data_IF_111019748876
#
_entry.id   IF_111019748876
#
_cell.length_a   1.000
_cell.length_b   1.000
_cell.length_c   1.000
_cell.angle_alpha   90.00
_cell.angle_beta   90.00
_cell.angle_gamma   90.00
#
_symmetry.space_group_name_H-M   'P 1'
#
loop_
_entity.id
_entity.type
_entity.pdbx_description
1 polymer ?
#
# COMPACT_ATOMS: atom_id res chain seq x y z
N UNK A 1 13.92 -1.38 12.34
CA UNK A 1 12.60 -1.10 12.74
C UNK A 1 11.72 -1.93 11.85
N UNK A 2 10.95 -3.55 12.26
CA UNK A 2 9.99 -4.55 11.68
C UNK A 2 8.74 -3.56 11.43
N UNK A 3 8.27 -3.39 10.16
CA UNK A 3 7.18 -3.26 9.95
C UNK A 3 6.16 -3.71 10.79
N UNK A 4 4.93 -2.88 10.96
CA UNK A 4 3.56 -3.67 11.35
C UNK A 4 3.17 -4.47 9.98
N UNK A 5 2.61 -5.71 10.35
CA UNK A 5 1.99 -6.30 9.02
C UNK A 5 0.78 -5.72 8.72
N UNK A 6 0.22 -5.46 7.74
CA UNK A 6 -0.96 -5.28 7.29
C UNK A 6 -2.41 -5.63 7.67
N UNK A 7 -2.32 -7.01 7.99
CA UNK A 7 -3.06 -7.81 8.60
C UNK A 7 -3.36 -6.67 10.34
N UNK A 8 -2.77 -7.00 10.71
CA UNK A 8 -2.64 -6.21 12.16
C UNK A 8 -3.65 -4.41 11.82
N UNK A 9 -3.19 -3.97 10.92
CA UNK A 9 -3.68 -2.76 10.41
C UNK A 9 -4.95 -2.86 10.22
N UNK A 10 -5.14 -3.66 9.27
CA UNK A 10 -6.71 -4.78 9.53
C UNK A 10 -7.31 -4.93 10.38
N UNK A 11 -6.86 -5.57 11.43
CA UNK A 11 -7.66 -6.26 12.54
C UNK A 11 -7.73 -5.20 13.50
N UNK A 12 -7.08 -4.08 13.30
CA UNK A 12 -7.57 -2.90 14.22
C UNK A 12 -8.86 -2.05 13.91
N UNK A 13 -8.93 -1.91 12.52
CA UNK A 13 -10.15 -1.38 11.88
C UNK A 13 -11.19 -1.64 11.60
N UNK A 14 -11.27 -3.63 11.69
CA UNK A 14 -12.13 -4.56 12.27
C UNK A 14 -12.95 -4.38 13.50
N UNK A 15 -12.18 -4.32 14.47
CA UNK A 15 -12.90 -4.02 15.40
C UNK A 15 -13.67 -3.02 16.04
N UNK A 16 -13.14 -1.80 14.94
CA UNK A 16 -14.47 -0.56 14.51
C UNK A 16 -15.62 -1.17 13.69
N UNK A 17 -15.49 -2.21 13.30
CA UNK A 17 -16.82 -2.41 12.22
C UNK A 17 -18.03 -2.05 13.48
N UNK A 18 -19.16 -1.68 12.41
CA UNK A 18 -20.22 -1.56 12.93
C UNK A 18 -20.99 -2.39 13.47
N UNK A 19 -22.02 -1.66 14.60
CA UNK A 19 -23.32 -2.69 15.55
C UNK A 19 -24.08 -3.03 14.83
N UNK A 20 -24.54 -4.03 15.09
CA UNK A 20 -25.91 -4.46 14.04
C UNK A 20 -26.15 -5.18 12.49
N UNK A 21 -24.63 -4.75 12.24
CA UNK A 21 -24.20 -5.33 10.34
C UNK A 21 -23.95 -6.96 11.07
N UNK A 22 -24.88 -7.71 9.76
CA UNK A 22 -24.91 -9.23 9.92
C UNK A 22 -23.48 -9.55 9.89
N UNK A 23 -23.07 -10.25 10.67
CA UNK A 23 -21.75 -11.23 11.30
C UNK A 23 -20.38 -10.14 11.61
N UNK A 24 -21.32 -8.51 12.08
CA UNK A 24 -20.22 -7.89 12.71
C UNK A 24 -19.52 -8.03 13.84
N UNK A 25 -20.12 -8.69 14.72
CA UNK A 25 -19.66 -9.50 15.73
C UNK A 25 -18.58 -10.27 15.89
N UNK A 26 -19.01 -11.23 15.20
CA UNK A 26 -17.57 -12.41 14.38
C UNK A 26 -16.69 -11.99 13.85
N UNK A 27 -16.61 -10.60 13.23
CA UNK A 27 -15.61 -9.75 12.41
C UNK A 27 -15.24 -8.96 13.49
N UNK A 28 -15.11 -8.60 14.46
CA UNK A 28 -14.59 -7.85 15.55
C UNK A 28 -13.67 -9.01 16.39
N UNK A 29 -14.65 -10.19 16.43
CA UNK A 29 -13.86 -11.03 17.45
C UNK A 29 -12.32 -12.03 16.64
N UNK A 30 -12.87 -12.11 15.49
CA UNK A 30 -11.79 -12.69 14.64
C UNK A 30 -10.82 -11.40 14.59
N UNK A 31 -10.74 -10.12 14.19
CA UNK A 31 -9.94 -9.12 14.48
C UNK A 31 -9.40 -8.85 15.36
N UNK A 32 -9.89 -9.24 17.21
CA UNK A 32 -9.27 -9.73 17.97
C UNK A 32 -8.15 -10.34 18.53
N UNK A 33 -8.34 -11.82 18.23
CA UNK A 33 -7.61 -13.12 17.79
C UNK A 33 -6.62 -12.69 17.24
N UNK A 34 -6.20 -12.39 16.06
CA UNK A 34 -5.38 -11.38 15.15
C UNK A 34 -4.38 -10.77 15.93
N UNK A 35 -4.82 -9.45 16.74
CA UNK A 35 -4.39 -8.62 17.67
C UNK A 35 -3.84 -9.25 18.80
N UNK A 36 -4.43 -10.12 19.48
CA UNK A 36 -4.14 -11.26 21.09
C UNK A 36 -2.86 -11.82 20.35
N UNK A 37 -2.70 -12.35 19.22
CA UNK A 37 -1.78 -13.65 18.43
C UNK A 37 -0.66 -12.57 17.74
N UNK A 38 -0.58 -11.58 18.04
CA UNK A 38 0.51 -10.44 17.77
C UNK A 38 1.07 -9.77 19.09
N UNK A 39 0.28 -10.21 20.27
CA UNK A 39 0.25 -9.38 21.82
C UNK A 39 0.27 -8.15 21.81
N UNK A 40 -0.80 -7.79 20.81
CA UNK A 40 -1.32 -6.16 20.86
C UNK A 40 -2.69 -5.86 21.87
N UNK A 41 -3.69 -7.09 22.34
CA UNK A 41 -4.60 -6.98 23.68
C UNK A 41 -4.32 -8.50 24.29
N UNK A 42 -4.73 -8.09 25.52
CA UNK A 42 -4.92 -8.89 26.84
C UNK A 42 -5.86 -10.36 26.40
N UNK A 43 -5.52 -10.99 27.13
CA UNK A 43 -6.35 -12.41 26.76
C UNK A 43 -7.86 -11.84 27.42
N UNK A 44 -8.15 -10.93 28.60
CA UNK A 44 -9.19 -10.40 29.04
C UNK A 44 -9.59 -10.12 27.97
N UNK A 45 -9.16 -8.62 27.19
CA UNK A 45 -9.52 -7.91 26.03
C UNK A 45 -10.59 -8.93 25.00
N UNK A 46 -9.35 -10.14 24.87
CA UNK A 46 -9.74 -11.01 23.70
C UNK A 46 -11.37 -11.63 24.32
N UNK A 47 -10.91 -12.13 25.61
CA UNK A 47 -13.02 -12.77 25.96
C UNK A 47 -13.77 -12.07 25.80
N UNK A 48 -14.10 -10.78 26.29
CA UNK A 48 -14.71 -9.35 26.66
C UNK A 48 -15.31 -9.39 24.71
N UNK A 49 -14.39 -9.41 23.19
CA UNK A 49 -14.68 -9.52 22.32
C UNK A 49 -15.43 -11.10 21.81
N UNK A 50 -14.68 -12.11 22.45
CA UNK A 50 -15.56 -13.24 22.18
C UNK A 50 -16.96 -13.14 22.87
N UNK A 51 -17.49 -13.22 24.20
CA UNK A 51 -18.68 -12.80 24.89
C UNK A 51 -19.76 -12.09 24.30
N UNK A 52 -18.95 -10.82 23.40
CA UNK A 52 -19.85 -10.17 22.33
C UNK A 52 -20.25 -10.81 20.93
N UNK A 53 -19.59 -11.67 20.71
CA UNK A 53 -19.10 -11.87 19.30
C UNK A 53 -20.83 -12.71 18.77
N UNK A 54 -20.94 -13.57 19.27
CA UNK A 54 -22.52 -14.05 19.16
C UNK A 54 -23.70 -13.19 18.60
N UNK A 55 -23.85 -11.81 19.06
CA UNK A 55 -24.95 -10.78 18.95
C UNK A 55 -24.38 -9.76 18.38
N UNK A 56 -24.89 -9.34 17.17
CA UNK A 56 -24.23 -8.22 16.49
C UNK A 56 -24.16 -7.19 16.84
N UNK A 57 -25.54 -6.56 17.48
CA UNK A 57 -25.83 -5.37 18.37
C UNK A 57 -24.39 -5.30 19.31
N UNK A 58 -24.04 -6.35 20.35
CA UNK A 58 -23.35 -6.42 21.25
C UNK A 58 -22.08 -5.56 21.47
N UNK A 59 -22.21 -4.41 22.23
CA UNK A 59 -20.69 -3.28 22.16
C UNK A 59 -20.13 -3.88 23.15
N UNK A 60 -18.85 -4.14 22.74
CA UNK A 60 -17.47 -4.35 23.98
C UNK A 60 -16.87 -3.31 24.84
N UNK A 61 -17.27 -2.15 24.03
CA UNK A 61 -16.60 -0.91 24.66
C UNK A 61 -17.08 -0.71 25.98
N UNK A 62 -18.40 -0.44 26.84
CA UNK A 62 -18.59 -0.69 27.88
C UNK A 62 -17.79 -1.74 29.09
N UNK A 63 -18.02 -2.97 28.25
CA UNK A 63 -17.13 -4.04 29.23
C UNK A 63 -15.81 -3.78 29.18
N UNK A 64 -14.97 -3.06 28.02
CA UNK A 64 -13.73 -2.88 28.25
C UNK A 64 -13.20 -1.95 29.19
N UNK A 65 -14.17 -1.05 29.23
CA UNK A 65 -14.00 0.52 29.74
C UNK A 65 -14.35 -0.02 31.23
N UNK A 66 -15.11 -0.66 31.93
CA UNK A 66 -15.52 -1.40 33.13
C UNK A 66 -14.07 -2.12 33.52
N UNK A 67 -13.72 -2.58 32.72
CA UNK A 67 -11.94 -3.64 32.71
C UNK A 67 -10.87 -3.01 33.20
N UNK A 68 -10.85 -1.58 32.90
CA UNK A 68 -10.34 -0.42 32.62
C UNK A 68 -9.14 -1.16 31.41
N UNK A 69 -9.99 -1.51 30.55
CA UNK A 69 -8.57 -1.97 29.31
C UNK A 69 -9.08 -1.00 28.12
N UNK A 70 -7.71 -0.91 27.39
CA UNK A 70 -7.75 0.09 26.14
C UNK A 70 -9.01 -0.40 25.34
N UNK A 71 -9.69 1.10 24.99
CA UNK A 71 -11.14 0.70 24.03
C UNK A 71 -9.87 1.31 22.47
N UNK A 72 -11.06 0.23 21.22
CA UNK A 72 -10.22 0.59 20.27
C UNK A 72 -10.40 1.88 19.80
N UNK A 73 -9.31 2.75 19.35
CA UNK A 73 -8.72 3.84 18.90
C UNK A 73 -9.86 4.36 17.88
N UNK A 74 -10.70 5.22 18.36
CA UNK A 74 -11.37 5.84 16.80
C UNK A 74 -10.92 6.67 16.02
N UNK A 75 -11.03 6.43 14.32
CA UNK A 75 -10.66 7.23 13.53
C UNK A 75 -10.62 8.67 13.85
N UNK A 76 -9.35 9.04 13.20
CA UNK A 76 -9.05 10.29 13.32
C UNK A 76 -9.41 11.28 12.10
N UNK A 77 -9.70 12.43 12.29
CA UNK A 77 -9.73 13.36 10.75
C UNK A 77 -8.78 13.40 9.94
N UNK A 78 -7.46 13.19 10.64
CA UNK A 78 -6.43 12.54 10.12
C UNK A 78 -6.43 11.22 9.01
N UNK A 79 -6.53 10.09 9.35
CA UNK A 79 -6.98 9.20 9.12
C UNK A 79 -7.57 8.96 8.33
N UNK A 80 -9.26 9.72 8.39
CA UNK A 80 -9.99 9.43 7.14
C UNK A 80 -9.30 10.36 5.73
N UNK A 81 -9.06 11.43 6.49
CA UNK A 81 -8.04 12.57 5.17
C UNK A 81 -7.12 11.61 4.35
N UNK A 82 -6.12 10.61 5.11
CA UNK A 82 -5.20 9.86 4.63
C UNK A 82 -6.09 8.96 3.89
N UNK A 83 -7.34 8.46 3.96
CA UNK A 83 -7.63 7.02 3.29
C UNK A 83 -8.12 7.84 1.95
N UNK A 84 -8.66 9.44 2.34
CA UNK A 84 -9.12 9.86 1.30
C UNK A 84 -7.88 10.24 -0.33
N UNK A 85 -6.77 11.16 0.42
CA UNK A 85 -5.69 11.46 -0.48
C UNK A 85 -5.11 9.88 -1.21
N UNK A 86 -4.85 8.50 -0.32
CA UNK A 86 -4.92 7.44 -1.12
C UNK A 86 -5.47 7.10 -1.94
N UNK A 87 -7.12 7.08 -1.61
CA UNK A 87 -8.58 6.67 -2.83
C UNK A 87 -7.91 7.79 -3.89
N UNK A 88 -7.85 8.97 -3.65
CA UNK A 88 -7.65 10.10 -5.07
C UNK A 88 -6.15 9.45 -5.85
N UNK A 89 -5.37 9.35 -4.81
CA UNK A 89 -3.90 9.09 -5.83
C UNK A 89 -4.10 7.41 -6.69
N UNK A 90 -5.15 6.47 -6.00
CA UNK A 90 -5.18 5.61 -6.94
C UNK A 90 -6.23 5.39 -8.15
N UNK A 91 -7.20 6.73 -7.91
CA UNK A 91 -8.06 6.90 -9.14
C UNK A 91 -7.27 7.58 -10.28
N UNK A 92 -6.19 8.12 -10.17
CA UNK A 92 -5.33 8.91 -10.76
C UNK A 92 -4.54 7.64 -11.34
N UNK A 93 -3.97 6.59 -11.03
CA UNK A 93 -3.21 6.14 -11.21
C UNK A 93 -3.74 5.01 -12.31
N UNK A 94 -5.57 4.63 -12.34
CA UNK A 94 -6.38 4.16 -13.00
C UNK A 94 -6.72 5.14 -14.34
N UNK A 95 -6.56 6.58 -14.19
CA UNK A 95 -6.41 7.88 -15.03
C UNK A 95 -5.34 7.26 -16.29
N UNK A 96 -4.31 7.38 -15.33
CA UNK A 96 -2.92 7.08 -16.19
C UNK A 96 -2.82 6.01 -16.88
N UNK A 97 -3.45 4.78 -15.77
CA UNK A 97 -3.36 3.64 -17.29
C UNK A 97 -3.98 3.42 -17.98
N UNK A 98 -5.35 4.10 -18.04
CA UNK A 98 -6.54 4.38 -19.00
C UNK A 98 -5.82 5.10 -20.00
N UNK A 99 -4.99 6.19 -19.39
CA UNK A 99 -4.61 6.77 -20.95
C UNK A 99 -3.16 6.06 -22.33
N UNK A 100 -2.84 4.51 -21.04
CA UNK A 100 -2.14 3.97 -22.01
C UNK A 100 -3.00 2.85 -23.25
N UNK A 101 -1.78 2.54 -24.17
CA UNK A 101 -2.08 1.50 -25.02
C UNK A 101 -1.52 0.19 -24.85
N UNK A 102 -1.08 -1.04 -24.54
CA UNK A 102 -0.64 -1.90 -24.51
C UNK A 102 -0.95 -3.28 -23.71
N UNK A 103 -0.44 -4.48 -24.18
CA UNK A 103 -0.71 -5.46 -23.22
C UNK A 103 -0.75 -5.60 -21.63
N UNK A 104 -1.14 -5.84 -21.12
CA UNK A 104 -1.62 -5.72 -19.64
C UNK A 104 -2.25 -4.93 -19.00
N UNK A 105 -2.64 -3.82 -19.85
CA UNK A 105 -3.77 -2.59 -19.72
C UNK A 105 -4.63 -2.50 -19.05
N UNK A 106 -5.72 -3.18 -19.68
CA UNK A 106 -6.93 -3.94 -18.65
C UNK A 106 -6.93 -4.72 -17.94
N UNK A 107 -5.92 -5.48 -17.94
CA UNK A 107 -5.65 -6.67 -16.87
C UNK A 107 -5.32 -5.73 -15.74
N UNK A 108 -4.70 -5.14 -15.78
CA UNK A 108 -4.28 -4.35 -14.17
C UNK A 108 -5.27 -3.43 -14.26
N UNK A 109 -5.72 -3.08 -15.00
CA UNK A 109 -7.21 -1.86 -14.21
C UNK A 109 -8.18 -2.58 -14.00
N UNK A 110 -8.53 -3.89 -14.46
CA UNK A 110 -9.35 -4.96 -13.99
C UNK A 110 -9.31 -5.13 -12.51
N UNK A 111 -7.97 -5.51 -12.34
CA UNK A 111 -7.61 -6.32 -10.76
C UNK A 111 -7.78 -4.81 -9.79
N UNK A 112 -7.47 -3.59 -10.09
CA UNK A 112 -7.68 -2.26 -9.52
C UNK A 112 -9.05 -1.87 -9.24
N UNK A 113 -10.29 -2.14 -9.99
CA UNK A 113 -11.20 -2.27 -10.36
C UNK A 113 -12.12 -2.19 -8.64
N UNK A 114 -11.89 -3.25 -7.74
CA UNK A 114 -12.40 -3.29 -6.28
C UNK A 114 -11.73 -2.68 -5.09
N UNK A 115 -10.46 -1.86 -5.16
CA UNK A 115 -10.08 -1.30 -4.32
C UNK A 115 -10.80 0.05 -4.72
N UNK A 116 -10.81 0.26 -6.02
CA UNK A 116 -11.76 1.56 -6.58
C UNK A 116 -13.06 1.88 -6.03
N UNK A 117 -13.62 0.83 -5.98
CA UNK A 117 -14.97 0.56 -5.80
C UNK A 117 -15.22 0.62 -4.24
N UNK A 118 -14.57 0.29 -3.50
CA UNK A 118 -14.63 -0.12 -1.65
C UNK A 118 -14.96 1.30 -1.55
N UNK A 119 -15.29 1.49 -0.14
CA UNK A 119 -15.69 2.82 0.69
C UNK A 119 -14.43 3.06 0.80
N UNK A 120 -14.24 4.56 1.14
CA UNK A 120 -12.89 5.19 1.71
C UNK A 120 -12.64 4.72 3.27
N UNK A 121 -12.03 3.71 3.63
CA UNK A 121 -11.86 3.67 5.09
C UNK A 121 -10.77 4.66 5.88
N UNK A 122 -10.90 5.07 6.55
CA UNK A 122 -9.70 5.90 7.64
C UNK A 122 -8.77 4.83 7.71
N UNK A 123 -7.63 5.39 7.79
CA UNK A 123 -5.91 4.61 7.92
C UNK A 123 -4.98 4.97 8.49
N UNK A 124 -4.80 4.45 9.66
CA UNK A 124 -3.50 5.21 10.39
C UNK A 124 -2.27 5.81 9.74
N UNK A 125 -1.48 6.63 10.35
CA UNK A 125 0.02 6.59 9.78
C UNK A 125 0.80 6.03 9.59
N UNK A 126 1.33 5.80 8.32
CA UNK A 126 2.69 5.06 8.39
C UNK A 126 3.97 5.20 9.63
N UNK A 127 4.32 3.91 9.39
CA UNK A 127 5.64 3.47 10.20
C UNK A 127 6.52 4.15 10.08
N UNK A 128 6.44 4.24 8.65
CA UNK A 128 8.23 4.53 8.44
C UNK A 128 8.43 5.61 8.50
N UNK A 129 9.83 5.58 8.12
CA UNK A 129 11.26 6.89 8.32
C UNK A 129 11.01 7.60 6.89
N UNK A 130 12.12 8.37 7.02
CA UNK A 130 12.25 9.65 5.94
C UNK A 130 13.21 8.44 4.84
N UNK A 131 12.72 8.18 3.26
CA UNK A 131 13.48 7.27 2.57
C UNK A 131 14.59 8.65 1.51
N UNK A 132 16.49 8.10 2.00
CA UNK A 132 16.76 8.78 1.30
C UNK A 132 16.78 9.36 -0.02
N UNK A 133 16.00 7.51 -1.07
CA UNK A 133 15.74 7.90 -2.75
C UNK A 133 14.72 8.73 -2.82
N UNK A 134 13.77 8.54 -1.75
CA UNK A 134 12.32 9.56 -2.31
C UNK A 134 13.17 11.76 -1.96
N UNK A 135 13.81 11.49 -1.00
CA UNK A 135 14.37 12.73 -0.30
C UNK A 135 14.93 13.46 -1.71
N UNK A 136 15.61 12.29 -2.55
CA UNK A 136 16.91 12.84 -3.15
C UNK A 136 15.87 13.36 -4.64
N UNK A 137 15.27 12.63 -5.18
CA UNK A 137 14.91 12.38 -6.50
C UNK A 137 13.33 12.45 -6.70
N UNK A 138 12.22 12.21 -5.92
CA UNK A 138 11.03 12.53 -5.87
C UNK A 138 10.69 13.85 -6.73
N UNK A 139 10.90 14.88 -5.86
CA UNK A 139 10.30 16.20 -6.45
C UNK A 139 10.80 16.44 -7.76
N UNK A 140 12.16 15.62 -8.43
CA UNK A 140 12.27 16.37 -9.59
C UNK A 140 11.78 15.56 -10.37
N UNK A 141 11.04 14.09 -10.36
CA UNK A 141 10.51 13.26 -10.96
C UNK A 141 9.29 13.21 -10.95
N UNK A 142 8.39 14.02 -10.32
CA UNK A 142 7.29 15.19 -9.96
C UNK A 142 7.53 16.28 -10.88
N UNK A 143 8.24 17.29 -11.06
CA UNK A 143 7.93 17.98 -12.02
C UNK A 143 8.50 17.91 -13.15
N UNK A 144 8.89 16.32 -13.44
CA UNK A 144 8.90 16.14 -14.96
C UNK A 144 7.18 15.86 -15.34
N UNK A 145 6.85 14.45 -14.38
CA UNK A 145 5.44 14.52 -14.28
C UNK A 145 4.78 14.87 -14.66
N UNK A 146 4.46 16.24 -13.93
CA UNK A 146 3.36 17.59 -13.77
C UNK A 146 3.30 18.05 -15.39
N UNK A 147 4.54 18.02 -16.23
CA UNK A 147 4.28 18.56 -17.77
C UNK A 147 3.47 17.58 -18.48
N UNK A 148 2.85 16.51 -18.08
CA UNK A 148 2.06 15.77 -19.17
C UNK A 148 0.77 15.33 -17.97
N UNK A 149 1.18 14.99 -17.25
CA UNK A 149 -0.23 14.26 -16.02
C UNK A 149 -0.20 15.19 -14.89
N UNK A 150 -0.87 16.57 -14.85
CA UNK A 150 -0.20 17.18 -13.23
C UNK A 150 -1.26 16.76 -12.39
N UNK A 151 -2.12 16.08 -12.60
CA UNK A 151 -3.24 15.41 -11.52
C UNK A 151 -2.68 14.86 -10.92
N UNK A 152 -2.18 13.49 -11.67
CA UNK A 152 -1.35 12.63 -10.72
C UNK A 152 -0.19 12.72 -10.16
N UNK A 153 0.89 13.74 -10.75
CA UNK A 153 1.76 14.68 -9.99
C UNK A 153 1.60 15.22 -8.35
N UNK A 154 0.30 15.77 -8.56
CA UNK A 154 -0.32 16.39 -7.53
C UNK A 154 -0.63 15.27 -6.37
N UNK A 155 -1.35 14.44 -7.43
CA UNK A 155 -2.31 13.24 -6.54
C UNK A 155 -0.81 12.15 -5.03
N UNK A 156 0.29 12.35 -6.48
CA UNK A 156 1.66 11.78 -5.49
C UNK A 156 2.36 12.73 -4.67
N UNK A 157 2.50 13.90 -4.60
CA UNK A 157 2.68 14.71 -4.03
C UNK A 157 1.98 14.65 -2.63
N UNK A 158 0.27 14.68 -2.79
CA UNK A 158 0.00 15.03 -1.29
C UNK A 158 -0.18 13.97 -0.37
N UNK A 159 0.06 12.58 -1.20
CA UNK A 159 0.16 11.08 -0.41
C UNK A 159 1.79 10.74 -0.47
N UNK A 160 3.13 11.29 -0.58
CA UNK A 160 4.03 11.10 -0.26
C UNK A 160 4.02 10.75 1.12
N UNK A 161 3.79 11.44 2.03
CA UNK A 161 3.85 11.08 3.57
C UNK A 161 2.92 9.93 4.43
N UNK A 162 2.05 10.03 3.57
CA UNK A 162 0.93 8.62 3.26
C UNK A 162 1.28 6.97 3.20
N UNK A 163 2.87 7.55 2.42
CA UNK A 163 3.05 6.09 2.18
C UNK A 163 4.26 5.45 2.78
N UNK A 164 4.27 4.47 2.36
CA UNK A 164 5.77 3.73 3.93
C UNK A 164 6.52 3.58 2.75
N UNK A 165 7.61 3.84 2.29
CA UNK A 165 8.84 4.10 1.34
C UNK A 165 9.65 2.79 1.85
N UNK A 166 9.53 1.86 1.34
CA UNK A 166 11.07 1.10 1.90
C UNK A 166 12.00 0.89 0.52
N UNK A 167 13.15 0.43 1.00
CA UNK A 167 14.06 -0.44 -0.06
C UNK A 167 14.69 -1.43 0.26
N UNK A 168 14.82 -2.41 -0.63
CA UNK A 168 14.49 -4.02 -1.00
C UNK A 168 15.97 -4.41 -0.45
N UNK A 169 16.05 -4.31 0.89
CA UNK A 169 17.76 -4.44 1.72
C UNK A 169 17.81 -5.48 2.28
N UNK A 170 16.70 -6.96 2.00
CA UNK A 170 17.01 -8.17 1.84
C UNK A 170 17.78 -9.03 1.06
N UNK A 171 17.89 -8.37 -0.23
CA UNK A 171 18.58 -9.45 -1.38
C UNK A 171 19.94 -9.37 -1.47
N UNK A 172 21.22 -10.10 -1.64
CA UNK A 172 22.52 -10.11 -1.46
C UNK A 172 22.59 -9.15 -2.38
N UNK A 173 24.09 -7.99 -2.56
CA UNK A 173 24.40 -7.08 -3.24
C UNK A 173 25.19 -7.86 -4.53
N UNK A 174 25.56 -8.71 -4.52
CA UNK A 174 26.16 -9.31 -5.39
C UNK A 174 24.90 -9.93 -6.84
N UNK A 175 23.77 -9.99 -5.73
CA UNK A 175 22.72 -10.55 -7.18
C UNK A 175 22.12 -9.43 -7.63
N UNK A 176 21.57 -8.46 -6.73
CA UNK A 176 20.47 -7.11 -7.19
C UNK A 176 21.74 -6.03 -7.44
N UNK A 177 22.69 -6.02 -6.97
CA UNK A 177 23.89 -4.57 -7.45
C UNK A 177 23.92 -3.85 -6.31
N UNK A 178 24.92 -3.27 -6.07
CA UNK A 178 25.18 -2.33 -4.48
C UNK A 178 24.18 -1.34 -4.99
N UNK A 179 24.33 -0.36 -6.05
CA UNK A 179 24.30 0.76 -6.46
C UNK A 179 22.63 0.78 -6.08
N UNK A 180 21.91 -0.69 -6.43
CA UNK A 180 20.22 -0.35 -6.46
C UNK A 180 19.39 -0.60 -5.15
N UNK A 181 20.66 -1.01 -4.27
CA UNK A 181 19.85 -1.01 -2.94
C UNK A 181 20.04 -0.13 -1.88
N UNK A 182 20.54 0.68 -2.60
CA UNK A 182 20.70 2.53 -2.05
C UNK A 182 19.90 3.51 -3.10
N UNK A 183 19.67 2.47 -4.52
CA UNK A 183 19.39 3.81 -5.21
C UNK A 183 17.57 3.66 -5.94
N UNK A 184 16.65 2.95 -4.92
CA UNK A 184 15.37 3.02 -5.16
C UNK A 184 14.69 3.24 -3.69
N UNK A 185 13.39 3.26 -4.07
CA UNK A 185 12.42 3.19 -3.05
C UNK A 185 11.46 2.37 -3.65
N UNK A 186 10.23 1.97 -3.35
CA UNK A 186 9.01 0.93 -3.37
C UNK A 186 8.42 1.33 -2.50
N UNK A 187 7.00 2.22 -2.79
CA UNK A 187 6.05 2.05 -1.47
C UNK A 187 4.51 1.28 -2.66
N UNK A 188 4.50 0.44 -1.91
CA UNK A 188 2.98 -0.26 -2.03
C UNK A 188 1.42 0.26 -2.05
N UNK A 189 0.66 0.68 -2.85
CA UNK A 189 -0.85 1.62 -2.44
C UNK A 189 -1.68 0.40 -2.67
N UNK A 190 -1.30 -0.77 -3.21
CA UNK A 190 -2.60 -2.22 -2.97
C UNK A 190 -1.98 -3.19 -3.07
N UNK A 191 -1.96 -3.88 -2.01
CA UNK A 191 -1.46 -5.48 -2.13
C UNK A 191 -2.10 -6.05 -0.83
N UNK A 192 -0.76 -7.14 -0.16
CA UNK A 192 -1.17 -8.15 0.93
C UNK A 192 -0.71 -7.17 2.19
N UNK A 193 0.48 -6.08 1.75
CA UNK A 193 1.49 -5.58 2.53
C UNK A 193 0.92 -4.00 2.38
N UNK A 194 -0.03 -3.70 1.83
CA UNK A 194 -0.75 -2.15 1.82
C UNK A 194 -1.92 -1.49 2.87
N UNK A 195 -1.57 -0.57 2.78
CA UNK A 195 -2.76 0.15 3.53
C UNK A 195 -4.14 0.02 2.72
N UNK A 196 -4.10 -0.48 1.43
CA UNK A 196 -5.27 -0.67 1.05
C UNK A 196 -4.82 -2.58 0.81
N UNK A 197 -5.84 -3.33 0.96
CA UNK A 197 -5.49 -4.83 1.26
C UNK A 197 -5.82 -5.04 -0.21
N UNK A 198 -5.38 -6.13 -0.87
CA UNK A 198 -5.89 -7.29 -1.74
C UNK A 198 -4.65 -8.44 -1.50
N UNK A 199 -5.29 -9.27 -1.68
CA UNK A 199 -4.86 -10.76 -1.75
C UNK A 199 -3.69 -11.31 -2.83
N UNK A 200 -4.87 -11.25 -4.47
CA UNK A 200 -4.00 -11.53 -5.40
C UNK A 200 -3.25 -10.49 -6.10
N UNK A 201 -3.72 -9.05 -5.81
CA UNK A 201 -3.22 -7.94 -6.48
C UNK A 201 -2.20 -7.29 -5.87
N UNK A 202 -1.10 -6.41 -6.98
CA UNK A 202 0.05 -5.92 -6.03
C UNK A 202 -0.15 -4.33 -7.23
N UNK A 203 0.09 -2.99 -6.38
CA UNK A 203 -0.26 -1.68 -7.21
C UNK A 203 1.16 -1.28 -6.52
N UNK A 204 2.01 -0.87 -7.28
CA UNK A 204 2.95 0.40 -6.34
C UNK A 204 3.56 1.31 -6.94
N UNK A 205 4.25 2.22 -6.42
CA UNK A 205 4.80 3.10 -7.23
C UNK A 205 6.14 2.80 -6.95
N UNK A 206 7.26 3.02 -8.09
CA UNK A 206 8.36 2.45 -8.12
C UNK A 206 9.42 3.78 -8.33
N UNK A 207 10.42 4.29 -7.15
CA UNK A 207 11.35 5.26 -7.74
C UNK A 207 12.66 4.79 -7.99
N UNK A 208 13.48 5.34 -9.13
CA UNK A 208 14.85 4.62 -9.19
C UNK A 208 15.53 5.99 -9.52
N UNK A 209 16.55 5.61 -8.76
CA UNK A 209 17.93 7.18 -9.33
C UNK A 209 18.36 6.94 -10.42
N UNK A 210 18.50 8.10 -11.53
CA UNK A 210 19.46 7.96 -12.54
C UNK A 210 20.49 6.89 -12.18
N UNK A 211 20.83 6.37 -13.69
CA UNK A 211 21.73 5.44 -13.83
C UNK A 211 21.58 4.18 -13.07
N UNK A 212 20.76 3.90 -12.27
CA UNK A 212 20.75 2.19 -11.13
C UNK A 212 20.18 1.62 -12.39
N UNK A 213 20.76 0.24 -12.29
CA UNK A 213 20.41 -0.84 -13.07
C UNK A 213 19.74 -1.33 -12.27
N UNK A 214 18.67 -2.12 -12.39
CA UNK A 214 17.58 -3.47 -11.62
C UNK A 214 18.12 -4.21 -12.39
N UNK A 215 18.85 -5.20 -11.90
CA UNK A 215 19.31 -5.80 -13.11
C UNK A 215 18.53 -7.00 -13.29
N UNK A 216 18.59 -7.92 -14.26
CA UNK A 216 17.69 -9.10 -14.89
C UNK A 216 17.29 -10.35 -13.84
N UNK A 217 16.23 -10.25 -13.87
CA UNK A 217 15.41 -10.87 -13.02
C UNK A 217 14.08 -11.48 -13.29
N UNK A 218 13.33 -12.71 -13.18
CA UNK A 218 12.43 -13.14 -13.08
C UNK A 218 11.18 -14.22 -11.80
N UNK A 219 9.93 -13.57 -12.20
CA UNK A 219 9.36 -14.46 -11.24
C UNK A 219 7.72 -15.04 -11.64
N UNK A 220 7.09 -15.91 -11.40
CA UNK A 220 5.75 -16.67 -11.89
C UNK A 220 4.81 -15.48 -12.45
N UNK A 221 4.98 -14.26 -11.26
CA UNK A 221 3.47 -13.34 -11.49
C UNK A 221 3.37 -12.27 -12.50
N UNK A 222 3.27 -11.90 -13.28
CA UNK A 222 3.16 -10.97 -14.71
C UNK A 222 3.22 -9.33 -13.87
N UNK A 223 3.74 -9.21 -14.08
CA UNK A 223 3.88 -7.69 -14.20
C UNK A 223 3.71 -6.81 -15.04
N UNK A 224 2.80 -5.19 -14.80
CA UNK A 224 3.32 -3.88 -15.80
C UNK A 224 3.91 -3.09 -15.23
N UNK A 225 4.94 -2.96 -16.47
CA UNK A 225 5.50 -1.03 -15.68
C UNK A 225 5.01 -0.77 -16.19
N UNK A 226 4.76 0.82 -15.88
CA UNK A 226 4.26 1.89 -16.58
C UNK A 226 4.26 2.97 -16.49
N UNK A 227 6.32 3.13 -16.57
CA UNK A 227 7.35 4.56 -16.36
C UNK A 227 6.24 6.05 -16.33
N UNK A 228 6.45 6.68 -15.00
CA UNK A 228 5.61 7.72 -14.99
C UNK A 228 6.95 8.91 -15.94
N UNK A 229 8.05 8.65 -16.03
CA UNK A 229 8.89 9.71 -16.42
C UNK A 229 10.01 8.95 -17.08
N UNK A 230 10.96 9.57 -17.83
CA UNK A 230 12.04 8.71 -18.77
C UNK A 230 12.56 9.62 -19.14
N UNK A 231 13.74 9.29 -19.78
CA UNK A 231 14.21 8.18 -21.19
C UNK A 231 14.61 6.79 -19.87
N UNK A 232 13.97 5.69 -20.16
CA UNK A 232 14.33 4.53 -18.94
C UNK A 232 14.98 3.19 -20.06
N UNK A 233 15.38 2.43 -19.55
CA UNK A 233 15.79 1.06 -20.81
C UNK A 233 15.53 -0.06 -20.27
N UNK A 234 15.16 -0.80 -21.29
CA UNK A 234 14.83 -2.45 -20.70
C UNK A 234 15.67 -3.32 -21.89
N UNK A 235 15.38 -4.47 -21.51
CA UNK A 235 15.77 -5.77 -21.75
C UNK A 235 15.11 -7.11 -20.75
N UNK A 236 14.72 -7.96 -22.00
CA UNK A 236 14.51 -9.04 -21.98
C UNK A 236 14.71 -10.60 -21.84
N UNK A 237 16.34 -10.50 -22.14
CA UNK A 237 16.56 -11.54 -22.39
C UNK A 237 18.10 -11.48 -22.10
N UNK A 238 19.00 -13.12 -21.81
CA UNK A 238 20.20 -12.78 -21.86
C UNK A 238 20.69 -12.30 -22.94
N UNK A 239 22.14 -11.17 -22.96
CA UNK A 239 22.19 -10.95 -24.40
C UNK A 239 21.36 -9.75 -25.19
N UNK A 240 20.30 -9.77 -24.81
CA UNK A 240 19.49 -8.74 -26.03
C UNK A 240 20.37 -7.64 -25.61
N UNK A 241 19.87 -6.86 -26.40
CA UNK A 241 20.69 -5.15 -26.06
C UNK A 241 19.61 -4.50 -25.37
N UNK A 242 20.00 -3.21 -24.52
CA UNK A 242 18.55 -2.62 -23.70
C UNK A 242 18.16 -1.59 -25.09
N UNK A 243 17.08 -1.90 -25.03
CA UNK A 243 16.14 -1.18 -25.53
C UNK A 243 15.55 0.43 -24.73
N UNK A 244 15.93 1.61 -25.22
CA UNK A 244 15.76 2.83 -24.60
C UNK A 244 14.07 3.23 -25.01
N UNK A 245 13.86 3.88 -23.94
CA UNK A 245 12.29 3.86 -24.42
C UNK A 245 11.75 5.21 -23.50
N UNK A 246 10.80 6.02 -24.14
CA UNK A 246 10.33 7.24 -23.95
C UNK A 246 9.49 7.01 -22.35
N UNK A 247 9.09 8.24 -21.70
CA UNK A 247 7.85 7.88 -20.60
C UNK A 247 6.37 7.65 -20.76
N UNK A 248 5.59 6.90 -20.17
CA UNK A 248 4.53 6.84 -20.47
C UNK A 248 4.62 5.56 -21.92
N UNK A 249 5.30 4.75 -21.54
CA UNK A 249 5.60 3.64 -22.94
C UNK A 249 5.89 2.24 -21.44
N UNK A 250 4.66 1.87 -21.95
CA UNK A 250 4.68 0.48 -20.67
C UNK A 250 4.93 -0.86 -21.34
N UNK A 251 5.49 -1.61 -19.99
CA UNK A 251 6.24 -2.94 -20.64
C UNK A 251 6.18 -4.01 -19.95
#
# INVERSE_FOLDING_TARGET
>A
MTREPAGLILARQNLLTPLGLSGSGRQRYAAAMTLFEAGQISDEALEIYRVCSPLDHEDPAPLLAVAGLPLPAEPTDSDLARGLRLKTLLAECDRYLASLTGPGIAEVRAGLAPALAAETTPLPQPVGGANAVVSAHLASALASLEATHPELAAAIAASTGDLEWITYGEYPPDEIGADFLTGHAYAELVGPEAAIFAEDYDLGLFLIGPNILYRDHYHPAPELYAPLTGPHGWRFGPGDPMKIKPAHYPV
#
